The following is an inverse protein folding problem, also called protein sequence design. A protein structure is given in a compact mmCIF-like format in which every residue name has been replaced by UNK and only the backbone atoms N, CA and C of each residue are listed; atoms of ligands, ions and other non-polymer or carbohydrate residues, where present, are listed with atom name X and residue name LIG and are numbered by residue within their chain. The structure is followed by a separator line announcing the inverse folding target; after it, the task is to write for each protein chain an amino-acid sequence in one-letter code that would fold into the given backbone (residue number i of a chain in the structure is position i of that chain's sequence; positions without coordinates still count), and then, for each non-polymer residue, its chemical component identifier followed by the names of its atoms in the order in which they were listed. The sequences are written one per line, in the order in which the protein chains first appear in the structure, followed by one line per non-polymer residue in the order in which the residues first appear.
data_IF_997068781748
#
_entry.id   IF_997068781748
#
_cell.length_a   1.000
_cell.length_b   1.000
_cell.length_c   1.000
_cell.angle_alpha   90.00
_cell.angle_beta   90.00
_cell.angle_gamma   90.00
#
_symmetry.space_group_name_H-M   'P 1'
#
loop_
_entity.id
_entity.type
_entity.pdbx_description
1 polymer ?
#
# COMPACT_ATOMS: atom_id res chain seq x y z
N UNK A 1 -12.79 -17.38 -1.72
CA UNK A 1 -13.25 -15.76 -2.23
C UNK A 1 -14.69 -15.02 -1.13
N UNK A 2 -13.08 -14.25 -0.52
CA UNK A 2 -14.50 -13.67 0.75
C UNK A 2 -14.14 -12.54 0.00
N UNK A 3 -14.98 -11.95 -0.83
CA UNK A 3 -15.64 -10.94 -1.13
C UNK A 3 -16.48 -10.21 -0.10
N UNK A 4 -16.64 -9.15 0.80
CA UNK A 4 -17.44 -8.74 1.26
C UNK A 4 -18.02 -8.33 0.86
N UNK A 5 -20.12 -8.50 1.23
CA UNK A 5 -21.13 -7.88 0.09
C UNK A 5 -20.15 -6.24 0.50
N UNK A 6 -20.82 -5.64 -1.38
CA UNK A 6 -20.42 -4.30 -1.88
C UNK A 6 -22.09 -3.93 -1.76
N UNK A 7 -22.48 -3.32 -0.90
CA UNK A 7 -23.93 -2.37 -1.23
C UNK A 7 -23.93 -1.73 -2.47
N UNK A 8 -24.72 -1.58 -2.92
CA UNK A 8 -25.23 -1.16 -4.60
C UNK A 8 -24.71 0.67 -3.99
N UNK A 9 -24.04 0.19 -5.20
CA UNK A 9 -23.51 1.99 -4.85
C UNK A 9 -23.89 3.13 -6.44
N UNK A 10 -24.48 4.26 -6.38
CA UNK A 10 -25.05 4.68 -7.45
C UNK A 10 -24.63 6.29 -7.62
N UNK A 11 -24.23 6.90 -8.43
CA UNK A 11 -23.74 7.93 -8.30
C UNK A 11 -23.41 8.59 -9.91
N UNK A 12 -23.95 9.26 -10.34
CA UNK A 12 -23.31 10.58 -11.17
C UNK A 12 -22.48 12.14 -10.91
N UNK A 13 -21.62 11.63 -12.21
CA UNK A 13 -20.14 12.70 -12.21
C UNK A 13 -20.71 13.72 -13.52
N UNK A 14 -20.81 15.25 -13.56
CA UNK A 14 -20.34 15.85 -14.69
C UNK A 14 -19.35 16.92 -14.34
N UNK A 15 -18.20 16.50 -15.24
CA UNK A 15 -16.96 17.36 -15.20
C UNK A 15 -16.54 17.81 -16.34
N UNK A 16 -16.33 19.38 -16.41
CA UNK A 16 -15.83 20.10 -17.69
C UNK A 16 -14.67 20.22 -17.27
N UNK A 17 -13.79 19.95 -18.27
CA UNK A 17 -12.24 20.11 -18.01
C UNK A 17 -11.63 21.35 -19.41
N UNK A 18 -10.72 22.68 -19.39
CA UNK A 18 -10.07 23.00 -20.37
C UNK A 18 -8.52 23.08 -19.51
N UNK A 19 -7.71 22.80 -20.58
CA UNK A 19 -6.37 22.66 -20.93
C UNK A 19 -5.46 23.51 -21.91
N UNK A 20 -4.47 23.65 -21.53
CA UNK A 20 -3.81 24.43 -22.34
C UNK A 20 -2.21 23.61 -22.35
N UNK A 21 -1.71 23.12 -23.46
CA UNK A 21 -0.13 22.79 -23.41
C UNK A 21 0.55 23.39 -24.32
N UNK A 22 2.08 24.06 -24.50
CA UNK A 22 2.70 24.58 -24.96
C UNK A 22 4.12 23.56 -24.57
N UNK A 23 4.82 23.34 -25.69
CA UNK A 23 5.63 22.41 -26.23
C UNK A 23 7.20 23.58 -27.14
N UNK A 24 7.70 23.28 -26.53
CA UNK A 24 8.61 24.43 -27.21
C UNK A 24 10.10 24.42 -26.94
N UNK A 25 10.93 24.07 -27.90
CA UNK A 25 12.57 24.12 -28.12
C UNK A 25 12.58 25.45 -27.96
N UNK A 26 13.52 26.01 -26.94
CA UNK A 26 14.29 27.11 -26.53
C UNK A 26 15.77 27.22 -27.61
N UNK A 27 16.46 25.87 -27.77
CA UNK A 27 17.37 25.96 -28.67
C UNK A 27 17.49 24.99 -29.01
N UNK A 28 18.29 24.60 -29.90
CA UNK A 28 18.41 23.03 -30.67
C UNK A 28 18.75 22.10 -29.59
N UNK A 29 19.10 22.12 -28.30
CA UNK A 29 19.43 21.28 -27.17
C UNK A 29 18.54 21.48 -26.00
N UNK A 30 17.71 22.16 -26.25
CA UNK A 30 16.48 22.65 -24.94
C UNK A 30 15.47 22.68 -25.22
N UNK A 31 14.40 21.89 -24.85
CA UNK A 31 13.27 21.54 -24.56
C UNK A 31 12.87 22.15 -23.72
N UNK A 32 11.26 22.58 -23.94
CA UNK A 32 10.76 22.84 -22.53
C UNK A 32 9.44 22.71 -23.18
N UNK A 33 8.17 22.05 -21.46
CA UNK A 33 6.82 21.74 -21.79
C UNK A 33 6.41 22.63 -20.75
N UNK A 34 4.86 23.15 -20.86
CA UNK A 34 4.07 24.24 -20.09
C UNK A 34 2.86 23.37 -20.07
N UNK A 35 2.31 23.08 -19.22
CA UNK A 35 0.59 22.71 -19.24
C UNK A 35 0.14 23.03 -17.57
N UNK A 36 -1.34 23.35 -18.44
CA UNK A 36 -1.84 23.95 -17.38
C UNK A 36 -3.40 23.27 -17.51
N UNK A 37 -4.13 23.04 -16.25
CA UNK A 37 -5.48 22.43 -16.48
C UNK A 37 -6.42 22.96 -15.51
N UNK A 38 -7.61 23.58 -15.85
CA UNK A 38 -8.60 23.26 -14.78
C UNK A 38 -9.54 22.68 -15.24
N UNK A 39 -9.99 22.29 -13.95
CA UNK A 39 -11.37 21.38 -14.06
C UNK A 39 -12.47 21.83 -12.70
N UNK A 40 -13.63 21.69 -13.37
CA UNK A 40 -14.91 21.67 -12.66
C UNK A 40 -15.74 20.70 -12.58
N UNK A 41 -16.33 20.09 -11.50
CA UNK A 41 -17.40 19.17 -11.48
C UNK A 41 -18.67 19.78 -10.52
N UNK A 42 -19.85 18.75 -10.46
CA UNK A 42 -20.92 19.06 -9.76
C UNK A 42 -20.74 18.39 -8.64
N UNK A 43 -19.60 17.64 -8.09
CA UNK A 43 -19.71 17.09 -6.86
C UNK A 43 -18.14 17.38 -5.73
N UNK A 44 -17.30 17.68 -6.72
CA UNK A 44 -15.96 18.25 -5.23
C UNK A 44 -15.88 19.85 -6.24
N UNK A 45 -14.93 20.45 -5.24
CA UNK A 45 -14.36 22.00 -5.51
C UNK A 45 -12.92 21.97 -6.81
N UNK A 46 -13.22 23.26 -7.29
CA UNK A 46 -12.95 23.05 -8.87
C UNK A 46 -11.29 22.57 -8.37
N UNK A 47 -10.35 22.25 -9.36
CA UNK A 47 -9.18 22.58 -9.53
C UNK A 47 -8.41 23.04 -10.20
N UNK A 48 -7.43 23.70 -10.43
CA UNK A 48 -6.25 23.90 -11.48
C UNK A 48 -4.92 23.05 -10.90
N UNK A 49 -4.18 22.34 -11.66
CA UNK A 49 -3.01 22.04 -12.40
C UNK A 49 -2.44 22.47 -13.12
N UNK A 50 -0.97 22.40 -12.88
CA UNK A 50 -0.31 22.83 -13.70
C UNK A 50 1.05 21.58 -13.68
N UNK A 51 1.88 21.73 -14.90
CA UNK A 51 2.89 21.31 -14.92
C UNK A 51 4.16 22.34 -16.10
N UNK A 52 5.35 21.59 -15.53
CA UNK A 52 7.13 22.19 -15.86
C UNK A 52 7.50 20.96 -16.34
N UNK A 53 8.27 21.41 -17.14
CA UNK A 53 9.33 20.08 -17.86
C UNK A 53 10.35 21.08 -18.71
N UNK A 54 11.88 20.75 -18.52
CA UNK A 54 12.76 20.79 -18.90
C UNK A 54 13.44 20.08 -19.30
N UNK A 55 14.33 19.42 -20.70
CA UNK A 55 14.85 18.61 -21.36
C UNK A 55 16.13 19.57 -21.41
N UNK A 56 17.53 19.08 -21.59
CA UNK A 56 18.35 19.53 -22.07
C UNK A 56 19.57 18.38 -22.23
N UNK A 57 19.96 18.49 -23.78
CA UNK A 57 20.71 17.77 -24.70
C UNK A 57 22.13 18.38 -24.21
N UNK A 58 22.81 18.18 -23.37
CA UNK A 58 24.06 18.71 -22.85
C UNK A 58 24.80 18.30 -24.45
N UNK A 59 25.43 17.18 -24.38
CA UNK A 59 25.86 16.56 -25.40
C UNK A 59 25.21 15.30 -26.09
N UNK A 60 25.84 14.63 -27.35
CA UNK A 60 25.21 13.55 -27.90
C UNK A 60 24.83 11.81 -26.97
N UNK A 61 25.60 12.26 -25.97
CA UNK A 61 26.14 10.83 -25.16
C UNK A 61 24.93 11.52 -23.93
N UNK A 62 24.81 12.44 -23.70
CA UNK A 62 23.92 13.29 -22.59
C UNK A 62 22.84 13.85 -22.35
N UNK A 63 21.98 13.29 -22.01
CA UNK A 63 20.67 14.57 -21.32
C UNK A 63 20.21 14.25 -20.28
N UNK A 64 19.87 15.80 -19.76
CA UNK A 64 19.30 15.91 -18.42
C UNK A 64 17.47 16.14 -18.57
N UNK A 65 16.86 15.66 -18.01
CA UNK A 65 15.35 16.36 -17.66
C UNK A 65 15.45 16.70 -15.95
N UNK A 66 14.38 17.56 -15.89
CA UNK A 66 13.84 17.97 -14.29
C UNK A 66 12.50 17.94 -14.85
N UNK A 67 11.56 18.08 -13.86
CA UNK A 67 9.93 18.25 -14.07
C UNK A 67 9.41 18.88 -12.66
N UNK A 68 8.55 20.00 -12.84
CA UNK A 68 7.71 19.75 -11.31
C UNK A 68 6.17 19.81 -11.71
N UNK A 69 5.38 19.17 -11.05
CA UNK A 69 4.16 19.45 -11.76
C UNK A 69 3.09 19.14 -10.00
N UNK A 70 2.01 20.28 -10.36
CA UNK A 70 0.67 19.89 -9.30
C UNK A 70 0.03 18.89 -9.89
N UNK A 71 -0.85 18.32 -9.19
CA UNK A 71 -2.43 17.12 -9.47
C UNK A 71 -3.05 16.70 -8.64
N UNK A 72 -4.33 16.46 -8.88
CA UNK A 72 -5.14 16.72 -8.29
C UNK A 72 -6.31 15.29 -8.32
N UNK A 73 -6.74 14.46 -7.47
CA UNK A 73 -7.72 13.25 -7.31
C UNK A 73 -8.78 13.77 -7.18
N UNK A 74 -9.99 13.78 -7.24
CA UNK A 74 -11.41 13.52 -6.79
C UNK A 74 -11.88 12.83 -6.25
N UNK A 75 -12.74 12.57 -4.58
CA UNK A 75 -12.71 11.78 -4.48
C UNK A 75 -13.50 10.66 -5.72
N UNK A 76 -13.84 9.32 -5.48
CA UNK A 76 -14.33 8.59 -6.58
C UNK A 76 -16.03 8.25 -5.99
N UNK A 77 -16.76 7.54 -6.47
CA UNK A 77 -18.04 7.65 -6.08
C UNK A 77 -18.53 6.69 -4.92
N UNK A 78 -17.81 5.95 -5.08
CA UNK A 78 -18.22 4.87 -3.66
C UNK A 78 -17.21 6.13 -2.23
N UNK A 79 -16.51 6.70 -2.29
CA UNK A 79 -16.46 7.69 -1.09
C UNK A 79 -17.05 8.31 -0.83
N UNK A 80 -17.71 9.09 -2.18
CA UNK A 80 -18.98 10.22 -1.62
C UNK A 80 -20.15 9.34 -1.08
N UNK A 81 -20.28 8.15 -1.83
CA UNK A 81 -22.15 7.67 -1.83
C UNK A 81 -21.87 6.21 -1.07
N UNK A 82 -20.72 5.46 -0.55
CA UNK A 82 -21.53 4.18 0.03
C UNK A 82 -22.16 4.38 1.22
N UNK A 83 -23.18 3.73 1.14
CA UNK A 83 -24.27 3.44 2.11
C UNK A 83 -24.10 2.42 3.23
N UNK A 84 -23.11 2.59 3.90
CA UNK A 84 -22.41 1.92 5.35
C UNK A 84 -22.52 0.14 5.16
N UNK A 85 -21.66 0.24 4.10
CA UNK A 85 -21.01 -0.96 3.85
C UNK A 85 -20.53 -1.58 4.64
N UNK A 86 -20.75 -2.74 5.11
CA UNK A 86 -19.95 -3.59 6.71
C UNK A 86 -19.26 -4.92 6.04
N UNK A 87 -18.04 -4.27 6.62
CA UNK A 87 -16.60 -5.55 6.22
C UNK A 87 -16.27 -5.95 7.84
N UNK A 88 -16.01 -7.13 7.83
CA UNK A 88 -15.78 -8.20 9.17
C UNK A 88 -14.33 -8.38 9.06
N UNK A 89 -13.37 -8.54 10.79
CA UNK A 89 -12.30 -8.86 10.62
C UNK A 89 -11.74 -9.04 11.95
N UNK A 90 -11.24 -9.76 12.60
CA UNK A 90 -10.69 -9.68 13.94
C UNK A 90 -10.15 -9.02 14.23
N UNK A 91 -10.17 -8.42 15.65
CA UNK A 91 -9.21 -7.36 16.24
C UNK A 91 -9.28 -7.70 17.63
N UNK A 92 -7.82 -7.05 18.08
CA UNK A 92 -7.65 -7.11 19.85
C UNK A 92 -8.72 -6.15 20.19
N UNK A 93 -9.56 -6.21 21.62
CA UNK A 93 -9.79 -5.40 22.16
C UNK A 93 -9.45 -4.82 23.74
N UNK A 94 -8.43 -4.06 23.38
CA UNK A 94 -7.35 -3.62 24.16
C UNK A 94 -8.07 -3.47 25.73
N UNK A 95 -9.52 -2.62 25.80
CA UNK A 95 -10.13 -3.26 27.20
C UNK A 95 -10.24 -4.05 28.13
N UNK A 96 -10.49 -5.22 27.18
CA UNK A 96 -10.72 -7.22 27.73
C UNK A 96 -9.47 -7.35 28.18
N UNK A 97 -8.17 -7.32 27.07
CA UNK A 97 -7.10 -7.62 27.19
C UNK A 97 -6.69 -6.44 28.38
N UNK A 98 -6.69 -5.68 28.90
CA UNK A 98 -6.49 -4.59 30.19
C UNK A 98 -6.80 -5.94 31.15
N UNK A 99 -8.33 -6.06 31.16
CA UNK A 99 -8.92 -7.08 32.20
C UNK A 99 -7.86 -8.13 32.73
N UNK A 100 -7.64 -9.14 31.79
CA UNK A 100 -7.27 -10.00 31.61
C UNK A 100 -5.26 -9.73 32.29
N UNK A 101 -4.99 -8.95 32.08
CA UNK A 101 -3.83 -8.20 32.38
C UNK A 101 -3.84 -7.73 33.68
N UNK A 102 -4.74 -7.08 34.46
CA UNK A 102 -4.72 -6.86 35.91
C UNK A 102 -4.95 -8.01 36.39
N UNK A 103 -5.75 -9.21 36.40
CA UNK A 103 -6.28 -10.16 36.74
C UNK A 103 -4.95 -11.26 36.34
N UNK A 104 -4.18 -11.34 35.89
CA UNK A 104 -2.89 -12.00 35.85
C UNK A 104 -1.90 -11.77 36.63
N UNK A 105 -2.04 -10.47 36.45
CA UNK A 105 -0.72 -9.89 37.94
C UNK A 105 -1.30 -9.88 38.86
N UNK A 106 -2.77 -10.04 39.60
CA UNK A 106 -3.12 -10.37 41.11
C UNK A 106 -2.86 -11.69 41.36
N UNK A 107 -2.79 -12.46 40.23
CA UNK A 107 -2.63 -14.17 39.96
C UNK A 107 -3.91 -15.09 39.74
N UNK A 108 -4.69 -14.25 39.07
CA UNK A 108 -5.65 -14.99 38.54
C UNK A 108 -7.31 -14.32 38.94
N UNK A 109 -8.27 -14.98 38.82
CA UNK A 109 -9.99 -15.05 39.39
C UNK A 109 -10.11 -16.24 39.30
N UNK A 110 -11.17 -16.44 40.41
CA UNK A 110 -12.15 -17.89 40.51
C UNK A 110 -11.36 -19.13 40.63
N UNK A 111 -10.60 -19.30 40.89
CA UNK A 111 -9.51 -20.34 40.81
C UNK A 111 -8.76 -20.58 40.18
N UNK A 112 -8.84 -19.98 38.83
CA UNK A 112 -7.73 -20.10 37.82
C UNK A 112 -6.77 -18.60 37.80
N UNK A 113 -5.48 -19.10 37.48
CA UNK A 113 -3.95 -18.42 37.87
C UNK A 113 -3.57 -18.09 36.81
N UNK A 114 -4.45 -18.10 35.63
CA UNK A 114 -4.12 -17.10 34.24
C UNK A 114 -5.42 -17.36 33.34
N UNK A 115 -5.63 -16.08 33.07
CA UNK A 115 -7.08 -15.72 32.14
C UNK A 115 -6.36 -15.13 31.31
N UNK A 116 -7.16 -16.19 30.24
CA UNK A 116 -7.38 -15.82 28.58
C UNK A 116 -8.16 -15.79 27.60
N UNK A 117 -8.36 -15.99 26.56
CA UNK A 117 -9.30 -15.12 25.39
C UNK A 117 -10.52 -16.95 25.59
N UNK A 118 -10.47 -17.96 26.41
CA UNK A 118 -10.97 -18.99 26.78
C UNK A 118 -11.59 -18.61 27.90
N UNK A 119 -12.03 -17.74 28.89
CA UNK A 119 -12.57 -17.06 30.01
C UNK A 119 -12.94 -15.90 29.49
N UNK A 120 -12.20 -14.68 29.17
CA UNK A 120 -12.97 -13.66 28.23
C UNK A 120 -12.73 -13.32 27.14
N UNK A 121 -12.96 -13.61 26.21
CA UNK A 121 -12.55 -13.10 24.78
C UNK A 121 -12.25 -11.85 24.43
N UNK A 122 -10.80 -11.62 24.49
CA UNK A 122 -10.05 -10.42 23.78
C UNK A 122 -9.84 -10.01 22.25
N UNK A 123 -9.90 -11.31 21.25
CA UNK A 123 -9.60 -10.96 20.02
C UNK A 123 -10.41 -11.89 19.74
N UNK A 124 -11.77 -10.63 18.71
CA UNK A 124 -13.00 -11.33 17.75
C UNK A 124 -13.56 -10.84 16.60
N UNK A 125 -14.31 -11.36 16.20
CA UNK A 125 -14.63 -10.39 15.03
C UNK A 125 -14.78 -9.11 14.74
N UNK A 126 -14.57 -8.02 14.48
CA UNK A 126 -15.75 -7.04 14.67
C UNK A 126 -16.00 -6.51 13.53
N UNK A 127 -17.14 -5.74 13.42
CA UNK A 127 -17.77 -5.40 11.73
C UNK A 127 -16.94 -3.51 11.96
N UNK A 128 -16.88 -3.02 10.75
CA UNK A 128 -16.41 -1.96 10.24
C UNK A 128 -17.33 -1.57 9.55
N UNK A 129 -18.07 -0.37 9.93
CA UNK A 129 -19.24 0.13 9.06
C UNK A 129 -18.36 1.40 8.18
N UNK A 130 -18.26 1.45 7.14
CA UNK A 130 -18.01 2.72 6.29
C UNK A 130 -19.32 3.65 5.69
N UNK A 131 -19.02 4.54 5.98
CA UNK A 131 -20.36 5.08 5.39
C UNK A 131 -19.51 6.78 4.10
N UNK A 132 -20.02 6.91 3.35
CA UNK A 132 -19.65 8.08 1.97
C UNK A 132 -19.24 9.28 2.74
N UNK A 133 -18.46 9.92 2.49
CA UNK A 133 -18.46 11.17 3.29
C UNK A 133 -18.95 12.47 2.14
N UNK A 134 -19.39 12.86 2.48
CA UNK A 134 -20.20 14.03 1.15
C UNK A 134 -19.95 15.47 1.80
N UNK A 135 -18.65 15.40 2.27
CA UNK A 135 -17.59 16.64 2.44
C UNK A 135 -16.03 16.41 2.41
N UNK A 136 -16.07 15.36 1.44
CA UNK A 136 -14.71 14.99 1.11
C UNK A 136 -13.88 15.82 -0.11
N UNK A 137 -12.63 16.79 0.28
CA UNK A 137 -12.14 17.61 -0.29
C UNK A 137 -11.25 16.62 -1.89
N UNK A 138 -10.76 17.07 -2.64
CA UNK A 138 -10.21 16.41 -3.69
C UNK A 138 -8.61 16.46 -2.83
N UNK A 139 -8.14 15.45 -3.39
CA UNK A 139 -6.39 14.85 -2.76
C UNK A 139 -5.39 15.54 -3.67
N UNK A 140 -4.85 16.47 -3.42
CA UNK A 140 -4.02 16.98 -3.77
C UNK A 140 -2.50 16.58 -4.23
N UNK A 141 -1.45 16.91 -4.97
CA UNK A 141 -0.18 16.29 -4.72
C UNK A 141 0.44 17.83 -5.71
N UNK A 142 2.11 17.84 -5.03
CA UNK A 142 3.03 18.06 -5.59
C UNK A 142 3.99 16.88 -6.36
N UNK A 143 4.22 17.22 -7.12
CA UNK A 143 5.35 15.83 -7.89
C UNK A 143 6.83 16.62 -8.35
N UNK A 144 7.53 16.26 -8.42
CA UNK A 144 9.30 16.79 -8.85
C UNK A 144 9.87 15.56 -9.34
N UNK A 145 10.73 15.90 -10.27
CA UNK A 145 11.81 14.74 -10.84
C UNK A 145 13.20 14.87 -11.61
N UNK A 146 13.95 14.74 -11.17
CA UNK A 146 15.56 15.23 -11.99
C UNK A 146 15.65 14.07 -12.68
N UNK A 147 16.58 13.83 -13.66
CA UNK A 147 17.07 12.64 -13.95
C UNK A 147 17.62 12.82 -15.25
N UNK A 148 18.84 11.88 -16.06
CA UNK A 148 19.78 11.63 -16.43
C UNK A 148 19.42 11.02 -17.61
N UNK A 149 19.95 11.20 -18.74
CA UNK A 149 19.88 9.97 -19.46
C UNK A 149 21.21 9.93 -20.29
N UNK A 150 21.95 8.69 -20.52
CA UNK A 150 23.40 8.65 -20.80
C UNK A 150 23.57 7.26 -21.97
N UNK A 151 23.95 8.08 -23.29
CA UNK A 151 24.16 6.75 -23.97
C UNK A 151 25.21 6.87 -24.94
N UNK A 152 26.55 6.53 -24.10
CA UNK A 152 27.82 6.74 -24.79
C UNK A 152 27.74 5.91 -26.21
N UNK A 153 28.85 7.14 -26.88
CA UNK A 153 29.39 6.71 -28.26
C UNK A 153 30.30 5.88 -28.26
N UNK A 154 30.89 5.31 -27.21
CA UNK A 154 31.85 4.10 -27.31
C UNK A 154 31.04 2.47 -26.56
N UNK A 155 30.17 2.59 -26.26
CA UNK A 155 29.56 1.37 -26.10
C UNK A 155 28.01 1.60 -26.99
N UNK A 156 28.01 1.30 -28.43
CA UNK A 156 26.80 1.57 -28.81
C UNK A 156 25.71 0.18 -28.43
N UNK A 157 24.16 0.88 -28.42
CA UNK A 157 23.45 0.41 -27.56
C UNK A 157 23.04 0.35 -26.52
N UNK A 158 24.21 1.12 -25.64
CA UNK A 158 24.21 0.72 -24.23
C UNK A 158 23.35 2.60 -23.65
N UNK A 159 22.20 2.60 -22.78
CA UNK A 159 21.65 3.49 -22.40
C UNK A 159 21.37 3.58 -21.05
N UNK A 160 21.78 4.20 -20.24
CA UNK A 160 21.20 3.96 -19.00
C UNK A 160 20.85 5.32 -18.47
N UNK A 161 19.95 5.22 -17.25
CA UNK A 161 18.90 6.36 -17.01
C UNK A 161 18.96 6.65 -15.34
N UNK A 162 19.11 7.41 -14.43
CA UNK A 162 19.18 7.77 -13.39
C UNK A 162 18.34 9.20 -13.19
N UNK A 163 16.57 8.69 -12.17
CA UNK A 163 15.61 9.55 -11.71
C UNK A 163 15.84 9.69 -10.36
N UNK A 164 15.88 10.79 -9.97
CA UNK A 164 15.21 10.96 -8.61
C UNK A 164 14.04 11.66 -8.82
N UNK A 165 12.96 11.06 -7.54
CA UNK A 165 11.86 11.74 -7.68
C UNK A 165 11.06 12.08 -6.29
N UNK A 166 10.03 12.74 -6.55
CA UNK A 166 9.25 13.05 -5.18
C UNK A 166 7.89 13.78 -5.45
N UNK A 167 7.18 13.28 -4.53
CA UNK A 167 5.64 13.01 -4.68
C UNK A 167 5.00 13.78 -2.97
N UNK A 168 4.59 14.95 -2.60
CA UNK A 168 3.39 15.37 -1.47
C UNK A 168 2.81 15.49 -2.25
N UNK A 169 1.58 14.74 -0.97
CA UNK A 169 0.36 14.49 -1.51
C UNK A 169 -0.59 14.88 -0.44
N UNK A 170 -1.54 15.81 -0.21
CA UNK A 170 -2.03 16.46 0.75
C UNK A 170 -3.65 15.60 0.37
N UNK A 171 -4.36 15.79 1.57
CA UNK A 171 -5.49 15.79 1.75
C UNK A 171 -6.13 14.11 1.37
N UNK A 172 -5.08 13.07 1.72
CA UNK A 172 -5.38 11.62 1.20
C UNK A 172 -6.63 11.61 1.66
N UNK A 173 -7.47 10.64 0.76
CA UNK A 173 -8.90 10.07 1.38
C UNK A 173 -8.33 8.86 1.65
N UNK A 174 -8.80 8.65 3.00
CA UNK A 174 -8.72 7.44 3.62
C UNK A 174 -9.50 7.17 4.79
N UNK A 175 -9.45 6.33 5.61
CA UNK A 175 -10.05 5.54 7.39
C UNK A 175 -9.18 5.51 8.06
N UNK A 176 -9.89 5.99 9.31
CA UNK A 176 -8.89 6.45 10.21
C UNK A 176 -8.66 5.04 11.14
N UNK A 177 -9.06 4.16 10.93
CA UNK A 177 -8.94 2.19 10.89
C UNK A 177 -9.61 2.04 11.68
N UNK A 178 -10.18 0.80 11.96
CA UNK A 178 -11.37 0.05 12.90
C UNK A 178 -10.22 -0.22 14.39
N UNK A 179 -8.59 -0.63 13.76
CA UNK A 179 -8.12 -0.77 14.69
C UNK A 179 -7.56 0.57 16.07
N UNK A 180 -7.39 1.56 15.25
CA UNK A 180 -7.44 2.93 15.85
C UNK A 180 -8.47 3.07 16.38
N UNK A 181 -9.28 3.45 15.89
CA UNK A 181 -10.60 3.76 16.58
C UNK A 181 -10.78 2.75 17.71
N UNK A 182 -10.64 1.47 17.99
CA UNK A 182 -10.76 0.62 19.20
C UNK A 182 -9.74 1.24 20.07
N UNK A 183 -8.26 1.25 19.73
CA UNK A 183 -7.53 1.50 20.68
C UNK A 183 -7.81 3.49 21.20
N UNK A 184 -8.22 3.90 20.45
CA UNK A 184 -9.09 5.47 21.29
C UNK A 184 -10.25 4.96 21.84
N UNK A 185 -10.97 4.14 21.70
CA UNK A 185 -11.89 3.95 22.89
C UNK A 185 -11.59 3.22 24.04
N UNK A 186 -10.05 2.40 23.86
CA UNK A 186 -9.40 2.68 24.88
C UNK A 186 -8.98 3.82 25.88
N UNK A 187 -8.29 4.40 25.49
CA UNK A 187 -8.10 5.86 25.96
C UNK A 187 -8.80 6.64 26.69
N UNK A 188 -9.91 6.67 25.96
CA UNK A 188 -11.26 7.55 26.30
C UNK A 188 -11.80 7.25 27.84
N UNK A 189 -11.39 5.45 27.68
CA UNK A 189 -11.84 5.06 28.80
C UNK A 189 -11.41 4.66 29.89
N UNK A 190 -9.68 4.74 29.84
CA UNK A 190 -8.55 5.06 30.86
C UNK A 190 -8.65 6.83 31.29
N UNK A 191 -8.98 7.69 30.34
CA UNK A 191 -9.18 9.38 31.08
C UNK A 191 -10.22 9.32 31.81
N UNK A 192 -11.02 8.67 31.66
CA UNK A 192 -12.68 9.04 32.20
C UNK A 192 -12.94 8.16 33.19
N UNK A 193 -11.56 7.12 33.77
CA UNK A 193 -11.94 6.03 34.43
C UNK A 193 -11.75 4.77 34.41
N UNK A 194 -11.73 3.84 34.51
CA UNK A 194 -11.67 2.29 33.85
C UNK A 194 -13.19 1.67 34.85
N UNK A 195 -12.89 2.53 36.35
CA UNK A 195 -14.51 2.04 36.88
C UNK A 195 -15.43 2.87 36.73
N UNK A 196 -15.39 3.74 36.14
CA UNK A 196 -16.51 5.15 35.58
C UNK A 196 -17.94 4.10 34.83
N UNK A 197 -18.60 3.68 35.12
CA UNK A 197 -20.13 2.89 34.82
C UNK A 197 -20.87 4.06 34.03
N UNK A 198 -20.53 4.99 33.77
CA UNK A 198 -21.35 6.27 33.08
C UNK A 198 -21.40 6.19 31.69
N UNK A 199 -22.83 6.41 31.11
CA UNK A 199 -22.75 6.56 29.54
C UNK A 199 -21.66 7.15 28.87
N UNK A 200 -20.89 7.38 28.03
CA UNK A 200 -20.47 7.71 26.96
C UNK A 200 -19.10 8.20 27.61
N UNK A 201 -18.38 7.28 28.26
CA UNK A 201 -16.74 7.24 28.80
C UNK A 201 -16.07 6.71 27.53
N UNK A 202 -16.46 6.12 26.06
CA UNK A 202 -15.53 5.64 25.78
C UNK A 202 -15.47 6.20 24.45
N UNK A 203 -15.07 5.59 23.42
CA UNK A 203 -15.05 6.21 21.57
C UNK A 203 -16.68 6.22 21.38
N UNK A 204 -17.64 7.66 20.67
CA UNK A 204 -18.94 6.62 20.23
C UNK A 204 -19.22 6.65 19.07
N UNK A 205 -18.24 6.53 18.13
CA UNK A 205 -17.67 5.40 16.63
C UNK A 205 -17.77 4.26 17.18
N UNK A 206 -17.45 3.94 18.44
CA UNK A 206 -17.21 2.40 18.91
C UNK A 206 -18.76 1.41 19.54
N UNK A 207 -19.30 1.30 18.57
CA UNK A 207 -20.97 0.90 19.55
C UNK A 207 -20.46 -0.70 19.98
N UNK A 208 -20.69 -0.59 21.05
CA UNK A 208 -20.94 -2.05 21.96
C UNK A 208 -22.78 -2.84 22.27
N UNK A 209 -22.26 -3.78 22.54
CA UNK A 209 -23.21 -4.60 23.48
C UNK A 209 -23.38 -4.21 24.69
N UNK A 210 -24.48 -4.62 25.10
CA UNK A 210 -24.89 -4.55 26.17
C UNK A 210 -23.46 -5.89 27.10
N UNK A 211 -23.24 -5.45 28.38
CA UNK A 211 -22.10 -6.05 29.32
C UNK A 211 -22.79 -7.71 29.02
N UNK A 212 -21.88 -8.60 29.16
CA UNK A 212 -22.59 -10.25 29.41
C UNK A 212 -22.31 -10.25 31.07
N UNK A 213 -23.50 -10.44 31.82
CA UNK A 213 -23.51 -11.45 32.96
C UNK A 213 -22.48 -12.09 33.30
N UNK A 214 -22.77 -13.18 32.52
CA UNK A 214 -21.29 -14.29 32.85
C UNK A 214 -20.16 -13.28 32.88
N UNK A 215 -20.02 -12.31 32.12
CA UNK A 215 -18.16 -11.69 32.05
C UNK A 215 -18.25 -11.30 33.59
N UNK A 216 -19.01 -10.49 33.76
CA UNK A 216 -19.42 -8.90 34.45
C UNK A 216 -18.56 -9.07 35.70
N UNK A 217 -18.19 -10.84 35.94
CA UNK A 217 -17.34 -10.91 37.53
C UNK A 217 -15.96 -10.52 37.65
N UNK A 218 -15.43 -10.76 36.15
CA UNK A 218 -14.28 -10.77 35.70
C UNK A 218 -13.24 -9.08 35.48
N UNK A 219 -14.24 -8.41 34.94
CA UNK A 219 -14.07 -7.21 34.76
C UNK A 219 -14.45 -6.09 36.46
N UNK A 220 -15.26 -7.11 37.58
CA UNK A 220 -15.34 -6.03 38.75
C UNK A 220 -14.35 -6.57 39.30
N UNK A 221 -13.74 -7.57 39.52
CA UNK A 221 -12.50 -7.98 40.15
C UNK A 221 -11.24 -7.35 39.70
N UNK A 222 -11.19 -7.09 38.49
CA UNK A 222 -10.10 -6.22 37.61
C UNK A 222 -10.06 -4.57 38.43
N UNK A 223 -11.82 -4.13 38.74
CA UNK A 223 -11.64 -2.91 39.07
C UNK A 223 -12.24 -2.23 37.93
N UNK A 224 -12.45 -2.88 36.87
CA UNK A 224 -13.22 -1.78 35.92
C UNK A 224 -14.67 -2.14 35.47
N UNK A 225 -15.05 -1.24 34.69
CA UNK A 225 -16.59 -1.09 34.55
C UNK A 225 -16.85 -2.08 33.46
N UNK A 226 -17.73 -3.24 33.55
CA UNK A 226 -18.39 -4.28 32.77
C UNK A 226 -18.69 -3.84 31.46
N UNK A 227 -18.21 -3.81 30.32
CA UNK A 227 -18.68 -3.56 28.83
C UNK A 227 -18.74 -4.63 28.43
N UNK A 228 -19.54 -4.69 26.77
CA UNK A 228 -20.14 -5.61 26.31
C UNK A 228 -19.21 -5.86 24.85
N UNK A 229 -18.64 -6.36 23.79
CA UNK A 229 -18.12 -6.78 22.93
C UNK A 229 -18.54 -5.41 21.73
N UNK A 230 -17.24 -5.32 20.90
CA UNK A 230 -17.73 -4.31 19.70
C UNK A 230 -18.36 -5.20 18.95
N UNK A 231 -19.65 -4.33 18.84
CA UNK A 231 -21.09 -4.88 17.57
C UNK A 231 -20.23 -4.09 16.53
N UNK A 232 -20.12 -3.06 16.07
CA UNK A 232 -19.47 -2.26 15.26
C UNK A 232 -18.51 -1.32 15.39
N UNK A 233 -17.37 -0.63 14.54
CA UNK A 233 -16.86 0.73 14.20
C UNK A 233 -17.20 1.08 12.99
N UNK A 234 -17.62 2.96 13.57
CA UNK A 234 -18.30 3.39 12.50
C UNK A 234 -16.69 3.93 12.11
N UNK A 235 -16.81 3.88 10.92
CA UNK A 235 -15.09 4.30 9.84
C UNK A 235 -15.42 5.02 8.59
N UNK A 236 -15.22 6.34 8.74
CA UNK A 236 -16.02 7.07 7.64
C UNK A 236 -14.70 7.13 6.83
N UNK A 237 -15.21 7.96 5.22
CA UNK A 237 -13.64 8.33 4.75
C UNK A 237 -13.78 9.86 4.93
N UNK A 238 -12.46 10.08 4.95
CA UNK A 238 -11.50 11.70 5.71
C UNK A 238 -10.97 11.46 4.91
N UNK A 239 -10.42 13.46 4.82
CA UNK A 239 -9.37 13.31 4.57
C UNK A 239 -8.42 13.65 5.49
N UNK A 240 -6.89 12.86 4.76
CA UNK A 240 -5.74 12.39 6.12
C UNK A 240 -4.79 13.77 5.70
N UNK A 241 -3.79 13.87 6.83
CA UNK A 241 -2.62 14.64 6.47
C UNK A 241 -2.16 14.43 5.17
N UNK A 242 -1.03 15.00 4.84
CA UNK A 242 0.32 15.01 3.89
C UNK A 242 0.77 13.17 4.24
N UNK A 243 0.78 13.00 2.73
CA UNK A 243 2.04 11.64 2.68
C UNK A 243 2.90 12.02 1.52
N UNK A 244 3.76 11.68 1.94
CA UNK A 244 5.36 11.95 1.55
C UNK A 244 5.80 10.72 0.62
N UNK A 245 6.48 10.69 -0.26
CA UNK A 245 7.16 9.15 -1.01
C UNK A 245 8.35 10.65 -2.07
N UNK A 246 9.58 9.60 -1.76
CA UNK A 246 10.48 9.78 -2.32
C UNK A 246 11.52 8.59 -2.87
N UNK A 247 12.22 8.35 -4.03
CA UNK A 247 12.86 7.75 -4.31
C UNK A 247 13.72 7.69 -5.29
N UNK A 248 14.61 6.93 -6.16
CA UNK A 248 15.78 6.99 -6.87
C UNK A 248 15.12 5.39 -7.66
N UNK A 249 15.09 5.68 -9.25
CA UNK A 249 15.30 4.39 -10.38
C UNK A 249 16.36 4.56 -11.62
N UNK A 250 16.86 3.51 -11.37
CA UNK A 250 17.94 3.37 -12.32
C UNK A 250 17.80 2.37 -13.34
N UNK A 251 17.99 2.85 -14.75
CA UNK A 251 17.24 1.75 -15.81
C UNK A 251 18.82 1.61 -16.78
N UNK A 252 18.69 0.60 -16.94
CA UNK A 252 20.22 -0.17 -17.57
C UNK A 252 19.65 -0.82 -18.96
N UNK A 253 19.86 -0.43 -20.28
CA UNK A 253 19.53 -1.22 -21.21
C UNK A 253 20.57 -1.11 -22.09
N UNK A 254 20.87 -2.44 -22.79
CA UNK A 254 21.61 -2.72 -23.66
C UNK A 254 21.43 -3.75 -24.97
N UNK A 255 21.27 -2.87 -25.97
CA UNK A 255 20.49 -3.98 -27.42
C UNK A 255 22.20 -3.32 -27.80
N UNK A 256 22.50 -5.10 -28.47
CA UNK A 256 23.70 -5.41 -29.50
C UNK A 256 23.32 -6.56 -30.52
N UNK A 257 23.97 -6.40 -31.92
CA UNK A 257 23.45 -7.41 -32.44
C UNK A 257 25.22 -7.68 -32.66
N UNK A 258 24.91 -9.21 -32.94
CA UNK A 258 26.13 -10.35 -32.98
C UNK A 258 25.63 -11.46 -34.18
N UNK A 259 26.63 -12.05 -34.81
CA UNK A 259 26.77 -13.05 -35.67
C UNK A 259 25.99 -14.41 -35.00
N UNK A 260 26.36 -14.24 -33.67
CA UNK A 260 25.15 -15.68 -32.42
C UNK A 260 23.58 -14.81 -32.30
N UNK A 261 23.04 -13.70 -32.69
CA UNK A 261 21.95 -13.38 -32.70
C UNK A 261 22.05 -11.83 -32.05
N UNK A 262 20.73 -11.60 -31.79
CA UNK A 262 20.08 -9.99 -31.24
C UNK A 262 20.60 -10.02 -29.60
N UNK A 263 20.68 -9.68 -29.01
CA UNK A 263 20.89 -9.58 -27.61
C UNK A 263 20.61 -8.45 -26.96
N UNK A 264 19.44 -8.28 -26.23
CA UNK A 264 18.72 -7.44 -25.29
C UNK A 264 18.92 -7.65 -23.66
N UNK A 265 19.43 -6.65 -22.96
CA UNK A 265 19.34 -6.45 -21.48
C UNK A 265 18.96 -5.57 -21.08
N UNK A 266 17.97 -5.48 -20.30
CA UNK A 266 17.64 -4.41 -19.13
C UNK A 266 17.48 -4.75 -17.78
N UNK A 267 18.04 -3.57 -17.41
CA UNK A 267 18.09 -3.35 -15.74
C UNK A 267 17.00 -2.54 -15.28
N UNK A 268 15.75 -2.62 -14.36
CA UNK A 268 15.19 -1.86 -13.73
C UNK A 268 15.46 -2.23 -12.21
N UNK A 269 15.79 -0.83 -11.25
CA UNK A 269 16.11 -0.77 -9.91
C UNK A 269 15.66 0.15 -9.32
N UNK A 270 14.54 0.28 -8.37
CA UNK A 270 13.79 1.25 -7.90
C UNK A 270 14.01 1.29 -6.46
N UNK A 271 14.71 2.28 -5.80
CA UNK A 271 14.91 2.14 -4.76
C UNK A 271 13.65 3.57 -3.76
N UNK A 272 12.95 3.38 -2.68
CA UNK A 272 12.31 4.24 -1.89
C UNK A 272 12.87 4.69 -0.80
N UNK A 273 13.52 5.58 -0.63
CA UNK A 273 13.90 6.57 0.27
C UNK A 273 13.13 7.03 1.19
N UNK A 274 12.21 7.44 0.59
CA UNK A 274 10.81 8.27 2.06
C UNK A 274 9.38 7.54 1.57
N UNK A 275 8.96 6.78 2.45
CA UNK A 275 7.04 6.43 2.52
C UNK A 275 6.74 7.03 3.68
N UNK A 276 6.14 8.40 3.98
CA UNK A 276 5.48 8.63 5.26
C UNK A 276 4.23 8.88 5.16
N UNK A 277 3.25 8.88 6.43
CA UNK A 277 2.28 9.66 5.97
C UNK A 277 2.21 10.75 7.86
N UNK A 278 1.62 12.10 7.49
CA UNK A 278 1.59 12.61 8.50
C UNK A 278 0.19 12.04 9.24
N UNK A 279 0.33 12.34 10.85
CA UNK A 279 -0.56 12.15 11.68
C UNK A 279 -1.07 13.79 12.13
N UNK A 280 -2.51 13.90 11.78
CA UNK A 280 -3.26 14.79 11.75
C UNK A 280 -4.69 14.25 12.56
N UNK A 281 -5.57 15.39 13.46
CA UNK A 281 -6.23 15.34 14.15
C UNK A 281 -6.36 14.16 15.08
N UNK A 282 -7.08 13.15 14.85
CA UNK A 282 -7.21 11.76 15.64
C UNK A 282 -5.95 11.13 15.49
N UNK A 283 -5.09 10.40 14.74
CA UNK A 283 -3.85 10.55 14.45
C UNK A 283 -2.68 11.11 15.35
N UNK A 284 -2.76 12.48 15.16
CA UNK A 284 -1.88 12.87 15.73
C UNK A 284 -1.87 12.68 17.46
N UNK A 285 -3.35 13.27 17.94
CA UNK A 285 -3.73 12.31 19.58
C UNK A 285 -3.22 10.91 19.88
N UNK A 286 -3.37 9.89 19.15
CA UNK A 286 -2.57 8.30 18.94
C UNK A 286 -1.56 8.51 19.30
N UNK A 287 -0.93 9.64 18.01
CA UNK A 287 0.31 9.41 18.37
C UNK A 287 1.45 9.75 19.13
N UNK A 288 0.70 11.44 20.21
CA UNK A 288 1.04 11.73 21.18
C UNK A 288 1.36 11.06 22.64
N UNK A 289 -0.09 10.06 22.37
CA UNK A 289 -0.38 9.20 23.36
C UNK A 289 0.47 8.10 23.60
N UNK A 290 0.60 7.38 22.39
CA UNK A 290 2.32 6.27 22.42
C UNK A 290 3.40 6.88 22.75
N UNK A 291 3.94 8.34 22.66
CA UNK A 291 4.87 8.93 22.45
C UNK A 291 5.06 9.41 24.19
N UNK A 292 4.14 9.22 24.67
CA UNK A 292 3.52 9.77 26.38
C UNK A 292 3.89 8.17 26.79
N UNK A 293 3.48 6.93 26.18
CA UNK A 293 3.84 5.40 26.95
C UNK A 293 2.45 5.52 27.41
N UNK A 294 0.97 6.05 26.91
CA UNK A 294 -0.18 5.74 27.34
C UNK A 294 -0.75 4.79 26.99
N UNK A 295 -0.38 4.50 25.53
CA UNK A 295 -0.72 3.52 24.69
C UNK A 295 0.78 2.50 24.91
N UNK A 296 0.86 1.14 25.28
CA UNK A 296 1.35 0.00 25.29
C UNK A 296 2.35 -0.37 24.06
N UNK A 297 3.67 -0.84 24.22
CA UNK A 297 4.25 -0.19 23.16
C UNK A 297 3.96 -1.94 22.06
N UNK A 298 3.50 -2.84 22.30
CA UNK A 298 2.86 -3.49 21.79
C UNK A 298 1.79 -3.52 21.01
N UNK A 299 0.68 -2.17 21.24
CA UNK A 299 -0.43 -2.17 20.67
C UNK A 299 0.09 -1.01 19.14
N UNK A 300 -0.24 -1.87 17.88
CA UNK A 300 0.13 -1.24 16.90
C UNK A 300 -1.00 -0.06 16.49
N UNK A 301 -0.30 0.92 15.94
CA UNK A 301 -1.16 2.29 15.74
C UNK A 301 -0.78 2.17 13.83
N UNK A 302 -1.96 2.41 12.98
CA UNK A 302 -1.33 2.07 11.56
C UNK A 302 -2.20 3.41 10.93
N UNK A 303 -1.63 3.22 9.60
CA UNK A 303 -2.00 3.89 8.04
C UNK A 303 -1.23 5.39 8.63
N UNK A 304 -0.32 5.83 9.69
CA UNK A 304 0.49 6.96 9.46
C UNK A 304 2.06 6.92 10.75
N UNK A 305 2.92 7.61 10.20
CA UNK A 305 3.93 7.41 11.00
C UNK A 305 5.01 7.40 9.88
N UNK A 306 6.14 6.49 9.47
CA UNK A 306 7.08 5.71 8.68
C UNK A 306 6.59 4.66 8.03
N UNK A 307 5.82 4.67 7.01
CA UNK A 307 5.23 3.57 6.29
C UNK A 307 6.03 2.44 5.24
N UNK A 308 7.55 2.86 5.32
CA UNK A 308 8.38 2.58 4.41
C UNK A 308 8.99 1.15 4.88
N UNK A 309 8.80 -0.16 4.36
CA UNK A 309 9.25 -1.25 4.42
C UNK A 309 8.01 -1.76 6.23
N UNK A 310 7.01 -1.27 5.88
CA UNK A 310 5.58 -1.98 6.89
C UNK A 310 4.94 -2.20 5.62
N UNK A 311 4.41 -3.89 6.25
CA UNK A 311 2.70 -4.30 5.28
C UNK A 311 3.31 -4.58 4.10
N UNK A 312 4.24 -4.64 3.66
CA UNK A 312 4.34 -5.13 1.67
C UNK A 312 4.70 -3.55 1.39
N UNK A 313 5.37 -2.51 1.75
CA UNK A 313 5.93 -0.85 1.34
C UNK A 313 7.20 -1.62 1.58
N UNK A 314 7.50 -2.71 0.68
CA UNK A 314 9.17 -2.59 0.34
C UNK A 314 9.66 -1.74 -0.25
N UNK A 315 11.02 -1.31 0.33
CA UNK A 315 12.17 -0.06 -0.45
C UNK A 315 12.30 -0.28 -1.69
N UNK A 316 13.09 -1.48 -1.93
CA UNK A 316 13.63 -1.78 -3.16
C UNK A 316 12.61 -2.91 -3.93
N UNK A 317 12.97 -2.65 -5.04
CA UNK A 317 12.49 -2.98 -6.65
C UNK A 317 13.51 -3.37 -7.44
N UNK A 318 13.56 -4.92 -7.76
CA UNK A 318 14.65 -5.29 -9.00
C UNK A 318 13.78 -5.77 -10.32
N UNK A 319 14.33 -5.46 -11.69
CA UNK A 319 13.83 -6.15 -12.44
C UNK A 319 14.54 -6.88 -13.62
N UNK A 320 15.26 -7.41 -13.91
CA UNK A 320 15.93 -7.87 -15.09
C UNK A 320 14.99 -8.75 -16.19
N UNK A 321 15.98 -8.38 -17.22
CA UNK A 321 15.23 -8.91 -18.54
C UNK A 321 16.52 -9.10 -19.30
N UNK A 322 16.60 -10.31 -19.62
CA UNK A 322 17.19 -11.13 -21.05
C UNK A 322 16.98 -11.21 -21.71
N UNK A 323 16.93 -10.82 -23.01
CA UNK A 323 16.46 -11.69 -24.38
C UNK A 323 17.96 -11.91 -25.49
N UNK A 324 17.07 -12.80 -26.33
CA UNK A 324 17.94 -13.66 -27.33
C UNK A 324 17.13 -13.78 -28.74
N UNK A 325 17.12 -13.15 -29.82
CA UNK A 325 16.77 -13.98 -31.02
C UNK A 325 18.03 -14.09 -32.21
N UNK A 326 17.90 -15.16 -32.93
CA UNK A 326 18.75 -15.82 -34.10
C UNK A 326 17.75 -16.37 -34.69
N UNK A 327 17.24 -15.72 -36.26
CA UNK A 327 16.45 -16.15 -36.78
C UNK A 327 14.74 -16.39 -36.26
N UNK A 328 14.57 -17.84 -36.52
CA UNK A 328 13.08 -17.93 -36.29
C UNK A 328 13.12 -18.01 -34.66
N UNK A 329 14.19 -17.98 -33.65
CA UNK A 329 13.99 -18.39 -31.85
C UNK A 329 14.19 -17.05 -31.49
N UNK A 330 13.82 -17.65 -30.59
CA UNK A 330 13.50 -16.38 -29.29
C UNK A 330 13.77 -16.54 -27.59
N UNK A 331 14.92 -16.40 -27.32
CA UNK A 331 14.57 -16.64 -25.62
C UNK A 331 14.41 -15.23 -24.90
N UNK A 332 14.07 -15.99 -23.54
CA UNK A 332 14.04 -14.67 -22.71
C UNK A 332 13.62 -15.02 -21.48
N UNK A 333 14.83 -14.12 -20.53
CA UNK A 333 14.41 -14.59 -18.96
C UNK A 333 14.13 -13.60 -18.60
N UNK A 334 13.70 -13.37 -17.25
CA UNK A 334 13.73 -12.23 -16.47
C UNK A 334 13.37 -12.34 -14.81
N UNK A 335 14.01 -11.78 -14.42
CA UNK A 335 14.26 -12.03 -12.86
C UNK A 335 12.99 -10.40 -11.86
N UNK A 336 12.56 -10.72 -11.02
CA UNK A 336 11.55 -10.22 -10.43
C UNK A 336 12.03 -10.07 -9.33
N UNK A 337 12.18 -9.08 -7.99
CA UNK A 337 13.08 -9.08 -7.10
C UNK A 337 12.37 -7.85 -6.05
N UNK A 338 11.67 -8.27 -4.67
CA UNK A 338 10.88 -7.51 -4.09
C UNK A 338 11.67 -7.72 -3.27
N UNK A 339 12.36 -6.43 -2.36
CA UNK A 339 13.05 -6.23 -0.74
C UNK A 339 11.68 -6.51 0.36
N UNK A 340 12.76 -6.58 1.20
CA UNK A 340 11.63 -7.07 2.64
C UNK A 340 11.45 -6.11 3.15
N UNK A 341 9.80 -6.61 4.06
CA UNK A 341 9.76 -5.66 4.75
C UNK A 341 9.21 -6.53 6.42
N UNK A 342 8.46 -5.97 7.17
CA UNK A 342 8.32 -6.44 8.53
C UNK A 342 6.70 -6.08 8.37
N UNK A 343 5.77 -7.08 9.11
CA UNK A 343 4.43 -6.99 9.90
C UNK A 343 4.63 -6.39 10.84
N UNK A 344 3.23 -5.40 10.52
CA UNK A 344 3.24 -4.34 11.77
C UNK A 344 2.32 -5.06 12.77
N UNK A 345 1.55 -5.87 12.23
CA UNK A 345 0.98 -6.33 13.44
C UNK A 345 1.28 -7.84 14.69
N UNK A 346 2.67 -7.66 13.69
CA UNK A 346 3.35 -9.02 14.67
C UNK A 346 4.76 -8.44 15.04
N UNK A 347 4.86 -8.67 16.50
CA UNK A 347 6.01 -8.55 17.60
C UNK A 347 6.15 -9.95 18.16
N UNK A 348 7.69 -10.27 17.89
CA UNK A 348 8.31 -11.51 18.19
C UNK A 348 8.09 -11.49 19.69
N UNK A 349 8.40 -12.85 20.63
CA UNK A 349 8.62 -12.72 21.65
C UNK A 349 9.66 -11.75 22.22
N UNK A 350 10.56 -11.45 21.76
CA UNK A 350 12.14 -10.74 21.97
C UNK A 350 11.38 -9.24 22.17
N UNK A 351 10.44 -9.03 21.74
CA UNK A 351 10.10 -7.38 21.34
C UNK A 351 10.86 -6.93 19.65
N UNK A 352 11.29 -7.78 19.14
CA UNK A 352 11.34 -7.39 17.44
C UNK A 352 10.65 -7.44 16.37
N UNK A 353 10.13 -6.96 15.43
CA UNK A 353 9.66 -7.20 14.43
C UNK A 353 9.36 -8.24 13.69
N UNK A 354 8.58 -8.70 13.31
CA UNK A 354 8.58 -10.11 11.79
C UNK A 354 8.84 -9.77 10.92
N UNK A 355 9.94 -10.03 10.37
CA UNK A 355 10.42 -9.29 9.30
C UNK A 355 10.09 -10.54 7.96
N UNK A 356 9.40 -10.28 7.42
CA UNK A 356 8.99 -11.04 5.83
C UNK A 356 10.04 -10.45 4.89
N UNK A 357 10.87 -11.76 4.65
CA UNK A 357 12.23 -11.32 3.73
C UNK A 357 11.71 -11.29 2.47
N UNK A 358 13.04 -10.64 1.84
CA UNK A 358 13.19 -10.37 -0.11
C UNK A 358 12.44 -11.49 -1.05
N UNK A 359 12.11 -11.60 -1.48
CA UNK A 359 11.54 -12.80 -2.98
C UNK A 359 11.70 -12.74 -4.22
N UNK A 360 12.58 -13.70 -4.72
CA UNK A 360 13.05 -13.39 -6.34
C UNK A 360 12.33 -14.51 -6.83
N UNK A 361 11.68 -14.28 -8.16
CA UNK A 361 10.89 -15.23 -9.29
C UNK A 361 11.71 -14.48 -10.37
N UNK A 362 12.02 -16.18 -10.56
CA UNK A 362 12.52 -15.97 -12.24
C UNK A 362 11.54 -16.71 -13.34
N UNK A 363 11.41 -16.13 -14.27
CA UNK A 363 10.68 -16.42 -15.75
C UNK A 363 11.82 -17.15 -17.07
N UNK A 364 11.68 -18.10 -16.99
CA UNK A 364 11.91 -18.41 -18.76
C UNK A 364 11.02 -18.59 -19.67
N UNK A 365 11.13 -18.37 -21.60
CA UNK A 365 10.42 -18.60 -22.33
C UNK A 365 11.47 -18.42 -23.44
N UNK A 366 10.90 -19.70 -24.04
CA UNK A 366 11.80 -20.06 -25.51
C UNK A 366 10.29 -19.95 -26.68
N UNK A 367 10.78 -19.36 -28.40
CA UNK A 367 9.73 -19.39 -28.75
C UNK A 367 10.21 -19.85 -30.26
N UNK A 368 9.76 -20.29 -31.25
CA UNK A 368 9.92 -20.65 -32.55
C UNK A 368 8.88 -19.86 -33.39
N UNK A 369 9.25 -19.21 -34.69
CA UNK A 369 8.70 -18.76 -35.34
C UNK A 369 8.68 -19.96 -37.14
N UNK A 370 7.17 -19.91 -37.42
CA UNK A 370 7.37 -20.87 -38.58
C UNK A 370 6.45 -19.88 -39.52
N UNK A 371 6.12 -20.80 -40.36
CA UNK A 371 4.73 -20.97 -41.48
C UNK A 371 3.77 -21.78 -41.24
N UNK A 372 2.44 -21.68 -40.65
CA UNK A 372 1.73 -22.94 -41.41
C UNK A 372 0.66 -22.64 -41.97
N UNK A 373 0.62 -23.70 -43.52
CA UNK A 373 -0.30 -23.75 -44.18
C UNK A 373 -0.23 -21.53 -44.79
N UNK A 374 0.68 -21.10 -44.91
CA UNK A 374 1.12 -19.98 -45.81
C UNK A 374 0.98 -18.58 -44.64
N UNK A 375 0.54 -19.25 -43.28
CA UNK A 375 0.42 -18.19 -42.02
C UNK A 375 1.44 -17.99 -41.40
N UNK A 376 1.96 -16.91 -40.70
CA UNK A 376 2.61 -16.53 -39.62
C UNK A 376 2.15 -17.66 -38.12
N UNK A 377 3.00 -18.26 -38.29
CA UNK A 377 2.91 -18.78 -36.63
C UNK A 377 3.96 -18.85 -35.69
N UNK A 378 3.88 -18.53 -34.61
CA UNK A 378 4.56 -18.61 -33.46
C UNK A 378 4.20 -19.53 -32.56
N UNK A 379 5.20 -20.87 -32.17
CA UNK A 379 5.01 -21.66 -31.01
C UNK A 379 6.10 -20.95 -29.68
N UNK A 380 5.84 -21.05 -28.65
CA UNK A 380 6.25 -20.71 -27.64
C UNK A 380 6.06 -21.47 -26.32
N UNK A 381 6.41 -21.85 -25.47
CA UNK A 381 7.42 -22.57 -24.14
C UNK A 381 7.36 -21.47 -23.20
N UNK A 382 6.58 -21.18 -22.21
CA UNK A 382 6.99 -20.67 -20.98
C UNK A 382 6.96 -21.31 -19.85
N UNK A 383 8.19 -21.27 -18.39
CA UNK A 383 8.05 -21.67 -17.21
C UNK A 383 8.02 -20.17 -16.47
N UNK A 384 6.86 -20.36 -15.72
CA UNK A 384 6.42 -18.84 -14.57
C UNK A 384 7.53 -19.67 -13.77
N UNK A 385 8.68 -18.81 -12.89
CA UNK A 385 8.77 -19.19 -11.21
C UNK A 385 9.81 -20.18 -11.12
N UNK A 386 10.56 -20.16 -12.17
CA UNK A 386 11.55 -21.28 -12.62
C UNK A 386 12.37 -22.17 -11.55
N UNK A 387 12.75 -21.16 -10.68
CA UNK A 387 13.34 -22.02 -9.19
C UNK A 387 12.15 -22.60 -8.15
N UNK A 388 10.99 -22.47 -8.77
CA UNK A 388 9.87 -22.72 -7.39
C UNK A 388 9.72 -22.34 -6.29
N UNK A 389 10.39 -21.57 -6.10
CA UNK A 389 10.05 -20.48 -5.28
C UNK A 389 8.58 -19.90 -4.31
N UNK A 390 8.52 -20.23 -2.91
CA UNK A 390 7.32 -19.80 -2.65
C UNK A 390 7.59 -18.94 -1.78
N UNK A 391 5.79 -17.96 -1.55
CA UNK A 391 6.02 -17.07 -0.82
C UNK A 391 6.43 -16.76 0.90
N UNK A 392 7.17 -16.17 1.21
CA UNK A 392 7.68 -16.38 2.84
C UNK A 392 6.29 -16.45 3.45
N UNK A 393 6.77 -16.92 5.06
CA UNK A 393 5.62 -17.17 5.69
C UNK A 393 4.88 -15.65 6.10
N UNK A 394 4.04 -15.15 6.28
CA UNK A 394 3.20 -14.25 7.10
C UNK A 394 1.92 -14.65 8.35
N UNK A 395 1.65 -14.38 9.04
CA UNK A 395 0.73 -13.92 9.99
C UNK A 395 -0.32 -13.63 9.17
N UNK A 396 -1.00 -13.85 7.93
CA UNK A 396 -1.88 -13.33 7.51
C UNK A 396 -3.35 -14.55 6.86
N UNK A 397 -4.21 -14.43 6.09
CA UNK A 397 -5.44 -15.18 6.26
C UNK A 397 -4.76 -16.42 5.12
N UNK A 398 -3.30 -15.98 4.14
CA UNK A 398 -3.04 -16.94 3.28
C UNK A 398 -2.45 -18.17 3.77
N UNK A 399 -1.61 -17.41 4.42
CA UNK A 399 -0.28 -18.24 5.24
C UNK A 399 1.13 -16.94 4.72
N UNK A 400 0.82 -16.11 3.82
CA UNK A 400 1.75 -15.28 3.29
C UNK A 400 0.85 -13.87 2.92
N UNK A 401 1.66 -12.59 2.59
CA UNK A 401 1.33 -11.31 2.46
C UNK A 401 0.89 -11.37 0.73
N UNK A 402 -0.50 -11.76 0.50
CA UNK A 402 -0.98 -11.90 -0.99
C UNK A 402 -0.66 -10.16 -1.68
N UNK A 403 -0.93 -9.30 -1.08
CA UNK A 403 -0.44 -8.11 -1.56
C UNK A 403 0.77 -7.54 -2.16
N UNK A 404 1.71 -8.28 -1.40
CA UNK A 404 2.96 -8.49 -1.89
C UNK A 404 3.41 -9.70 -3.09
N UNK A 405 3.17 -10.49 -2.22
CA UNK A 405 3.54 -11.99 -2.87
C UNK A 405 2.61 -12.51 -3.54
N UNK A 406 3.16 -13.80 -4.46
CA UNK A 406 2.05 -14.66 -5.30
C UNK A 406 2.55 -15.94 -5.29
N UNK A 407 1.86 -16.94 -4.62
CA UNK A 407 2.06 -18.22 -4.25
C UNK A 407 1.98 -19.57 -4.90
N UNK A 408 1.86 -18.95 -6.20
CA UNK A 408 1.23 -19.75 -7.25
C UNK A 408 2.06 -21.31 -7.70
N UNK A 409 3.72 -21.07 -6.71
CA UNK A 409 4.76 -22.04 -7.75
C UNK A 409 5.14 -21.68 -9.00
N UNK A 410 5.93 -23.12 -9.63
CA UNK A 410 6.04 -23.05 -11.09
C UNK A 410 5.27 -23.40 -11.78
N UNK A 411 4.87 -22.66 -12.91
CA UNK A 411 3.79 -23.29 -14.05
C UNK A 411 4.60 -22.83 -15.45
N UNK A 412 3.77 -23.59 -15.90
CA UNK A 412 3.83 -24.11 -17.68
C UNK A 412 3.03 -23.57 -18.02
N UNK A 413 3.44 -23.19 -19.42
CA UNK A 413 2.87 -22.60 -20.35
C UNK A 413 2.98 -23.14 -21.86
N UNK A 414 2.34 -23.62 -22.65
CA UNK A 414 2.41 -23.87 -23.96
C UNK A 414 1.40 -22.95 -24.94
N UNK A 415 2.07 -21.76 -25.85
CA UNK A 415 1.14 -21.27 -26.50
C UNK A 415 1.58 -21.18 -28.15
N UNK A 416 0.26 -21.70 -29.01
CA UNK A 416 0.66 -21.76 -30.28
C UNK A 416 -0.14 -20.34 -30.83
N UNK A 417 0.26 -19.30 -32.00
CA UNK A 417 0.06 -18.37 -32.31
C UNK A 417 -0.08 -18.59 -33.47
N UNK A 418 -1.45 -18.13 -34.17
CA UNK A 418 -1.91 -18.21 -36.05
C UNK A 418 -2.38 -17.03 -36.20
N UNK A 419 -1.17 -16.00 -37.57
CA UNK A 419 -1.96 -14.50 -37.47
C UNK A 419 -2.47 -14.99 -38.99
N UNK A 420 -3.45 -14.72 -39.38
CA UNK A 420 -4.23 -14.84 -40.43
C UNK A 420 -4.32 -14.01 -41.61
#
# INVERSE_FOLDING_TARGET
LNSSPTGDVSGERQTTSLFVELNAPITDSISTQLAVRHESSDDFASATVGKFAIGWEVNPSLSLRASASTAFRAPNIIQLNEGGVVRSGSNDDWVVQRVQDVLNEAGGYDGDTSITDSDIDSYYTIQRRAIGGNKLDAEESTNSSIGLVYTPEMVPGLMVTLDQWSIEKEKTIGLFGRENQIVNDMLLRFENGLNNCGSFIGDPLVVREAPDAGEAGYYTAAGICPIGVVKYVQNDYTNMATRNLAGTDIGVYYDIDTKFGDFGFKYIGSKTDEFTQDASGEFAFLQSQKEAGLIPANIPLDGFGDLLGMDGNYDTKHTVKASWRLGDWGATMSMLQKGEFYQNSLTLSDGTRYVIPEMTTIDATVSYSFRMNGNKARLRFAVKNLEDERAPLADRYYGYYADAHQDYGRNYYLDLRVTF
#
